data_IF_871160113706
#
_entry.id   IF_871160113706
#
_cell.length_a   1.000
_cell.length_b   1.000
_cell.length_c   1.000
_cell.angle_alpha   90.00
_cell.angle_beta   90.00
_cell.angle_gamma   90.00
#
_symmetry.space_group_name_H-M   'P 1'
#
loop_
_entity.id
_entity.type
_entity.pdbx_description
1 polymer ?
#
# COMPACT_ATOMS: atom_id res chain seq x y z
N UNK A 1 22.64 -6.92 7.55
CA UNK A 1 21.55 -6.30 8.15
C UNK A 1 20.75 -7.18 7.18
N UNK A 2 19.32 -7.52 7.65
CA UNK A 2 18.72 -8.14 6.76
C UNK A 2 17.53 -7.32 6.12
N UNK A 3 17.31 -6.85 5.19
CA UNK A 3 16.86 -6.30 4.29
C UNK A 3 15.13 -6.38 5.16
N UNK A 4 14.81 -5.39 5.86
CA UNK A 4 13.43 -5.77 6.37
C UNK A 4 12.64 -5.69 5.21
N UNK A 5 11.52 -6.49 5.74
CA UNK A 5 10.49 -6.20 4.73
C UNK A 5 9.62 -5.52 4.04
N UNK A 6 9.52 -4.68 3.42
CA UNK A 6 9.45 -3.19 3.09
C UNK A 6 8.27 -3.38 2.96
N UNK A 7 7.53 -2.75 3.62
CA UNK A 7 5.84 -2.20 3.26
C UNK A 7 5.85 -1.28 1.57
N UNK A 8 5.07 -1.76 0.71
CA UNK A 8 4.98 -0.40 -0.18
C UNK A 8 4.77 0.56 0.42
N UNK A 9 5.73 1.60 -0.19
CA UNK A 9 5.30 3.06 0.84
C UNK A 9 4.42 3.96 -0.48
N UNK A 10 3.75 4.85 0.18
CA UNK A 10 2.86 5.97 -0.65
C UNK A 10 3.98 6.72 -1.67
N UNK A 11 3.63 6.88 -2.36
CA UNK A 11 4.51 7.95 -3.63
C UNK A 11 5.18 9.22 -3.24
N UNK A 12 4.07 9.85 -2.39
CA UNK A 12 4.48 10.93 -1.91
C UNK A 12 5.35 10.63 -0.65
N UNK A 13 5.06 9.68 0.41
CA UNK A 13 5.64 9.89 1.44
C UNK A 13 7.10 9.24 1.30
N UNK A 14 8.06 9.17 0.08
CA UNK A 14 9.05 8.62 -0.25
C UNK A 14 10.01 10.34 0.47
N UNK A 15 9.13 11.19 0.26
CA UNK A 15 10.34 12.37 0.52
C UNK A 15 10.06 12.37 1.82
N UNK A 16 9.30 11.98 3.11
CA UNK A 16 9.86 11.16 4.18
C UNK A 16 10.58 10.40 4.61
N UNK A 17 10.54 9.66 3.83
CA UNK A 17 11.13 8.05 3.89
C UNK A 17 12.76 8.31 3.60
N UNK A 18 12.68 8.93 2.32
CA UNK A 18 14.42 8.68 2.09
C UNK A 18 14.83 10.06 1.59
N UNK A 19 14.70 11.26 2.44
CA UNK A 19 14.48 12.58 2.31
C UNK A 19 14.83 12.99 0.47
N UNK A 20 15.94 13.84 0.39
CA UNK A 20 15.86 14.71 -0.99
C UNK A 20 15.61 13.32 -2.06
N UNK A 21 16.44 12.10 -1.74
CA UNK A 21 16.65 11.12 -3.12
C UNK A 21 15.35 10.72 -3.17
N UNK A 22 13.98 10.10 -1.71
CA UNK A 22 12.97 9.76 -1.93
C UNK A 22 12.21 11.08 -3.17
N UNK A 23 12.23 11.83 -2.87
CA UNK A 23 11.30 12.83 -3.63
C UNK A 23 11.38 13.22 -4.80
N UNK A 24 13.19 13.16 -5.30
CA UNK A 24 13.38 13.29 -6.68
C UNK A 24 13.23 11.58 -7.48
N UNK A 25 13.47 10.70 -6.45
CA UNK A 25 12.76 9.14 -7.17
C UNK A 25 11.44 9.08 -7.56
N UNK A 26 10.21 9.78 -6.36
CA UNK A 26 8.99 9.68 -6.39
C UNK A 26 8.82 10.57 -7.72
N UNK A 27 9.36 11.88 -8.21
CA UNK A 27 9.21 12.59 -9.46
C UNK A 27 9.51 12.01 -10.55
N UNK A 28 10.69 10.89 -10.67
CA UNK A 28 11.19 9.84 -11.82
C UNK A 28 10.23 9.16 -12.02
N UNK A 29 9.16 8.56 -11.02
CA UNK A 29 8.35 7.70 -11.37
C UNK A 29 7.02 8.25 -12.19
N UNK A 30 6.26 9.60 -11.61
CA UNK A 30 5.50 10.56 -12.22
C UNK A 30 5.72 10.70 -13.26
N UNK A 31 7.00 10.99 -13.83
CA UNK A 31 7.82 11.32 -15.41
C UNK A 31 7.05 10.13 -16.37
N UNK A 32 7.94 9.39 -15.70
CA UNK A 32 7.75 7.86 -16.63
C UNK A 32 6.10 7.25 -16.61
N UNK A 33 5.28 7.64 -15.82
CA UNK A 33 3.47 7.18 -15.57
C UNK A 33 3.38 8.00 -16.31
N UNK A 34 3.74 9.95 -16.92
CA UNK A 34 3.06 10.67 -18.14
C UNK A 34 3.64 9.98 -19.04
N UNK A 35 4.80 9.58 -19.20
CA UNK A 35 5.09 9.11 -20.46
C UNK A 35 4.60 8.11 -21.03
N UNK A 36 4.04 7.16 -20.31
CA UNK A 36 3.15 5.39 -20.52
C UNK A 36 1.46 6.18 -20.68
N UNK A 37 1.13 7.09 -19.89
CA UNK A 37 -0.10 7.64 -20.49
C UNK A 37 0.00 8.83 -21.52
N UNK A 38 0.98 8.47 -22.20
CA UNK A 38 0.96 9.72 -23.28
C UNK A 38 1.65 8.92 -24.65
N UNK A 39 2.06 7.64 -24.20
CA UNK A 39 2.52 6.70 -25.58
C UNK A 39 2.65 5.56 -25.05
N UNK A 40 1.95 4.84 -26.37
CA UNK A 40 1.66 3.39 -26.22
C UNK A 40 3.22 2.68 -25.35
N UNK A 41 4.21 2.94 -25.75
CA UNK A 41 5.82 2.40 -25.49
C UNK A 41 6.57 2.80 -24.07
N UNK A 42 5.97 1.94 -23.08
CA UNK A 42 6.84 2.28 -21.97
C UNK A 42 7.46 0.81 -21.25
N UNK A 43 8.72 1.07 -20.57
CA UNK A 43 9.13 0.19 -19.90
C UNK A 43 8.73 -0.08 -18.23
N UNK A 44 7.86 1.00 -17.82
CA UNK A 44 7.15 1.06 -16.94
C UNK A 44 5.80 0.25 -16.57
N UNK A 45 6.14 -1.00 -15.45
CA UNK A 45 4.51 -1.61 -15.23
C UNK A 45 3.72 -0.92 -14.47
N UNK A 46 2.39 -1.03 -14.78
CA UNK A 46 1.34 -0.72 -13.48
C UNK A 46 0.52 -1.97 -12.95
N UNK A 47 0.29 -2.72 -11.97
CA UNK A 47 -0.73 -3.16 -11.42
C UNK A 47 -1.58 -2.90 -10.81
N UNK A 48 -2.71 -3.82 -10.79
CA UNK A 48 -3.95 -2.97 -9.92
C UNK A 48 -3.70 -3.04 -8.50
N UNK A 49 -3.76 -2.73 -7.71
CA UNK A 49 -3.85 -2.98 -5.94
C UNK A 49 -5.48 -3.23 -5.75
N UNK A 50 -5.31 -4.67 -5.24
CA UNK A 50 -6.52 -5.72 -4.93
C UNK A 50 -6.67 -4.96 -3.32
N UNK A 51 -7.63 -4.90 -2.84
CA UNK A 51 -8.05 -4.88 -1.41
C UNK A 51 -8.05 -6.37 -0.61
N UNK A 52 -7.41 -7.28 -0.42
CA UNK A 52 -7.15 -8.63 -0.56
C UNK A 52 -6.97 -8.45 1.32
N UNK A 53 -7.48 -9.55 1.68
CA UNK A 53 -6.44 -10.19 3.00
C UNK A 53 -6.85 -11.20 3.37
N UNK A 54 -6.27 -12.22 4.13
CA UNK A 54 -4.98 -12.14 4.65
C UNK A 54 -3.61 -11.80 3.44
N UNK A 55 -2.78 -11.35 3.85
CA UNK A 55 -1.72 -11.40 2.96
C UNK A 55 -1.24 -13.11 3.52
N UNK A 56 -1.01 -13.81 1.92
CA UNK A 56 -0.43 -14.80 2.08
C UNK A 56 1.02 -15.04 1.45
N UNK A 57 2.22 -15.66 2.54
CA UNK A 57 3.23 -16.31 1.48
C UNK A 57 3.09 -17.35 1.61
N UNK A 58 3.31 -17.93 0.43
CA UNK A 58 3.12 -19.80 -0.02
C UNK A 58 4.42 -19.76 -1.15
N UNK A 59 5.15 -21.31 -1.01
CA UNK A 59 5.79 -21.81 -2.18
C UNK A 59 6.58 -22.87 -1.48
N UNK A 60 7.58 -23.05 -2.12
CA UNK A 60 8.71 -24.12 -1.89
C UNK A 60 9.58 -23.30 -0.68
N UNK A 61 9.47 -24.35 0.22
CA UNK A 61 10.61 -24.10 1.36
C UNK A 61 12.10 -24.34 0.68
N UNK A 62 13.38 -22.99 1.05
CA UNK A 62 14.39 -23.32 0.18
C UNK A 62 15.34 -24.12 0.32
N UNK A 63 14.87 -24.72 1.90
CA UNK A 63 15.76 -26.46 2.17
C UNK A 63 15.59 -27.16 2.01
N UNK A 64 13.84 -27.44 2.41
CA UNK A 64 13.46 -28.80 1.95
C UNK A 64 12.40 -28.84 0.72
N UNK A 65 12.48 -28.03 0.08
CA UNK A 65 11.50 -27.80 -1.10
C UNK A 65 10.07 -28.43 -0.60
N UNK A 66 9.80 -28.68 0.30
CA UNK A 66 8.50 -28.74 0.93
C UNK A 66 7.28 -27.03 0.90
N UNK A 67 5.91 -27.68 0.29
CA UNK A 67 5.13 -26.91 -0.06
C UNK A 67 4.34 -25.92 1.60
N UNK A 68 4.79 -24.75 1.15
CA UNK A 68 4.27 -24.51 2.98
C UNK A 68 3.66 -22.94 2.54
N UNK A 69 2.69 -22.74 3.55
CA UNK A 69 1.85 -21.67 3.88
C UNK A 69 2.67 -20.35 4.97
N UNK A 70 1.96 -19.17 5.07
CA UNK A 70 2.04 -18.14 6.51
C UNK A 70 1.30 -16.75 6.25
N UNK A 71 1.82 -16.29 7.19
CA UNK A 71 1.40 -14.95 7.04
C UNK A 71 3.24 -14.18 6.99
N UNK A 72 3.29 -12.86 7.09
CA UNK A 72 4.24 -12.31 7.50
C UNK A 72 5.15 -13.13 8.41
N UNK A 73 4.47 -13.63 9.51
CA UNK A 73 5.62 -14.47 10.13
C UNK A 73 6.35 -15.52 9.68
N UNK A 74 6.51 -16.07 8.74
CA UNK A 74 7.29 -16.49 8.05
C UNK A 74 8.54 -16.14 7.55
N UNK A 75 8.93 -14.83 8.19
CA UNK A 75 9.91 -13.79 7.91
C UNK A 75 10.54 -13.59 9.15
N UNK A 76 9.64 -13.82 10.58
CA UNK A 76 10.16 -14.50 12.02
C UNK A 76 11.84 -14.53 12.13
N UNK A 77 12.35 -13.98 12.81
CA UNK A 77 13.32 -14.54 13.59
C UNK A 77 13.17 -15.93 14.77
N UNK A 78 11.91 -16.34 14.62
CA UNK A 78 11.16 -17.54 14.76
C UNK A 78 10.23 -17.56 13.74
N UNK A 79 10.14 -18.38 12.54
CA UNK A 79 9.48 -17.80 11.64
C UNK A 79 7.85 -19.01 11.93
N UNK A 80 7.04 -18.50 11.76
CA UNK A 80 5.51 -19.26 11.55
C UNK A 80 5.43 -20.06 10.36
N UNK A 81 5.59 -21.02 10.10
CA UNK A 81 5.75 -21.96 9.01
C UNK A 81 4.82 -23.02 8.80
N UNK A 82 3.85 -23.32 8.10
CA UNK A 82 2.94 -23.97 8.20
C UNK A 82 3.01 -25.28 6.65
N UNK A 83 3.11 -25.97 7.15
CA UNK A 83 3.23 -27.43 5.89
C UNK A 83 2.51 -28.33 5.86
N UNK A 84 1.64 -28.15 7.09
CA UNK A 84 0.02 -29.04 7.33
C UNK A 84 -0.76 -28.33 8.04
N UNK A 85 -1.98 -29.21 8.47
CA UNK A 85 -2.96 -28.83 9.00
C UNK A 85 -2.54 -28.42 11.02
N UNK A 86 -2.41 -29.42 10.95
CA UNK A 86 -1.08 -29.37 12.41
C UNK A 86 -0.15 -28.19 12.90
N UNK A 87 0.48 -27.82 11.90
CA UNK A 87 1.38 -26.87 12.02
C UNK A 87 0.34 -25.09 12.06
N UNK A 88 -0.68 -25.22 11.43
CA UNK A 88 -1.38 -24.29 11.48
C UNK A 88 -2.78 -24.43 12.64
N UNK A 89 -3.01 -25.64 13.10
CA UNK A 89 -3.65 -25.72 14.52
C UNK A 89 -2.63 -25.07 16.04
N UNK A 90 -1.38 -24.94 15.58
CA UNK A 90 -0.42 -24.83 16.72
C UNK A 90 0.00 -23.28 16.48
N UNK A 91 0.35 -22.50 15.43
CA UNK A 91 0.55 -21.14 15.10
C UNK A 91 -0.45 -20.32 14.91
N UNK A 92 -1.87 -20.76 14.62
CA UNK A 92 -2.96 -19.78 13.99
C UNK A 92 -4.17 -20.32 15.14
N UNK A 93 -5.37 -19.72 14.85
CA UNK A 93 -6.68 -19.95 15.29
C UNK A 93 -7.94 -19.39 14.54
N UNK A 94 -9.18 -19.57 14.79
CA UNK A 94 -10.52 -19.04 14.12
C UNK A 94 -10.43 -19.22 13.00
N UNK A 95 -10.61 -18.09 12.28
CA UNK A 95 -10.80 -17.86 10.90
C UNK A 95 -10.07 -18.24 9.86
N UNK A 96 -8.44 -17.27 10.41
CA UNK A 96 -7.45 -16.98 9.73
C UNK A 96 -7.04 -18.63 9.29
N UNK A 97 -6.98 -19.51 10.61
CA UNK A 97 -6.44 -20.99 10.46
C UNK A 97 -7.05 -21.89 9.53
N UNK A 98 -8.88 -21.41 9.60
CA UNK A 98 -9.27 -21.92 8.62
C UNK A 98 -8.90 -21.54 6.95
N UNK A 99 -9.10 -20.57 6.99
CA UNK A 99 -8.38 -19.82 5.47
C UNK A 99 -7.01 -20.73 5.52
N UNK A 100 -5.51 -20.33 6.02
CA UNK A 100 -4.27 -21.33 6.09
C UNK A 100 -4.39 -22.58 5.81
N UNK A 101 -5.40 -23.21 6.16
CA UNK A 101 -5.89 -24.99 5.56
C UNK A 101 -6.41 -24.80 4.41
N UNK A 102 -7.11 -23.90 4.11
CA UNK A 102 -7.70 -23.74 2.23
C UNK A 102 -6.25 -23.73 2.00
N UNK A 103 -5.80 -22.83 2.14
CA UNK A 103 -4.42 -22.04 1.05
C UNK A 103 -3.45 -23.25 1.10
N UNK A 104 -3.40 -24.18 1.80
CA UNK A 104 -2.35 -25.38 2.00
C UNK A 104 -2.79 -26.27 0.70
N UNK A 105 -4.19 -26.72 1.54
CA UNK A 105 -4.89 -27.94 -0.13
C UNK A 105 -5.02 -27.35 -1.14
N UNK A 106 -5.41 -25.78 -1.56
CA UNK A 106 -5.87 -25.36 -3.07
C UNK A 106 -4.17 -24.95 -4.03
N UNK A 107 -3.28 -23.90 -3.09
CA UNK A 107 -2.27 -23.43 -3.24
C UNK A 107 -1.41 -24.14 -3.96
N UNK A 108 -1.24 -25.34 -3.11
CA UNK A 108 0.10 -26.43 -3.24
C UNK A 108 -0.30 -26.98 -4.74
N UNK A 109 -1.82 -26.83 -5.20
CA UNK A 109 -1.64 -27.20 -6.77
C UNK A 109 -1.18 -26.73 -7.97
N UNK A 110 -0.58 -25.26 -7.52
CA UNK A 110 -0.33 -24.48 -8.10
C UNK A 110 1.24 -24.64 -8.55
N UNK A 111 1.93 -24.45 -10.09
CA UNK A 111 2.96 -24.55 -10.65
C UNK A 111 4.02 -23.59 -9.85
N UNK A 112 3.88 -23.24 -8.80
CA UNK A 112 4.77 -22.23 -7.74
C UNK A 112 6.38 -22.57 -7.38
N UNK A 113 6.98 -21.63 -8.67
CA UNK A 113 8.52 -21.85 -8.26
C UNK A 113 8.95 -20.84 -7.40
N UNK A 114 9.94 -21.44 -6.40
CA UNK A 114 10.05 -20.62 -4.89
C UNK A 114 8.70 -19.48 -4.60
N UNK A 115 9.49 -18.87 -3.85
CA UNK A 115 8.20 -18.34 -2.84
C UNK A 115 7.25 -16.87 -3.19
N UNK A 116 5.79 -16.80 -3.20
CA UNK A 116 4.94 -15.76 -3.24
C UNK A 116 4.72 -15.19 -2.16
N UNK A 117 4.08 -14.41 -2.33
CA UNK A 117 3.30 -13.08 -1.63
C UNK A 117 2.06 -12.85 -2.64
N UNK A 118 1.11 -13.31 -1.97
CA UNK A 118 -0.15 -12.78 -2.46
C UNK A 118 -1.54 -12.29 -1.65
N UNK A 119 -2.13 -11.70 -1.71
CA UNK A 119 -3.40 -11.55 -1.22
C UNK A 119 -4.82 -12.47 -1.31
N UNK A 120 -5.19 -13.00 -0.21
CA UNK A 120 -6.30 -13.71 -0.49
C UNK A 120 -7.82 -13.10 -0.80
N UNK A 121 -8.66 -13.50 -1.96
CA UNK A 121 -9.84 -12.49 -2.02
C UNK A 121 -11.12 -13.54 -1.59
N UNK A 122 -11.18 -14.42 -1.45
CA UNK A 122 -11.97 -14.98 -1.02
C UNK A 122 -11.84 -16.78 -1.07
N UNK A 123 -12.66 -17.25 0.00
CA UNK A 123 -12.27 -19.03 0.65
C UNK A 123 -13.87 -19.36 0.27
N UNK A 124 -14.92 -19.67 0.91
CA UNK A 124 -16.25 -20.33 1.12
C UNK A 124 -17.02 -18.62 1.53
N UNK A 125 -16.45 -17.42 1.56
CA UNK A 125 -17.39 -16.42 1.96
C UNK A 125 -18.18 -15.42 0.78
N UNK A 126 -17.44 -16.05 -0.41
CA UNK A 126 -18.12 -15.65 -1.93
C UNK A 126 -19.85 -16.03 -1.60
N UNK A 127 -20.82 -14.95 -2.42
CA UNK A 127 -22.21 -15.08 -1.94
C UNK A 127 -22.73 -14.39 -3.87
N UNK A 128 -23.77 -15.07 -4.33
CA UNK A 128 -24.70 -14.82 -5.45
C UNK A 128 -25.52 -13.79 -4.47
N UNK A 129 -25.63 -12.52 -5.38
CA UNK A 129 -26.17 -11.35 -4.77
C UNK A 129 -26.97 -10.58 -5.90
N UNK A 130 -27.65 -9.62 -5.82
CA UNK A 130 -28.58 -8.82 -7.26
C UNK A 130 -27.58 -7.70 -7.01
N UNK A 131 -26.82 -7.06 -8.05
CA UNK A 131 -26.00 -6.13 -7.79
C UNK A 131 -26.22 -5.37 -9.01
N UNK A 132 -27.31 -4.02 -8.75
CA UNK A 132 -27.47 -3.24 -10.27
C UNK A 132 -29.09 -4.17 -10.79
N UNK A 133 -28.43 -4.56 -12.19
CA UNK A 133 -29.66 -5.27 -12.50
C UNK A 133 -29.18 -6.72 -12.74
N UNK A 134 -28.12 -6.85 -12.35
CA UNK A 134 -26.97 -8.33 -12.43
C UNK A 134 -27.28 -9.25 -11.41
N UNK A 135 -26.89 -10.63 -11.88
CA UNK A 135 -26.89 -11.18 -10.82
C UNK A 135 -25.20 -11.46 -11.00
N UNK A 136 -24.56 -11.20 -9.43
CA UNK A 136 -23.18 -11.06 -9.32
C UNK A 136 -22.88 -11.96 -8.15
N UNK A 137 -21.16 -12.60 -8.62
CA UNK A 137 -21.59 -13.36 -7.39
C UNK A 137 -19.97 -12.13 -6.82
N UNK A 138 -20.41 -12.18 -5.47
CA UNK A 138 -19.43 -11.15 -4.66
C UNK A 138 -18.75 -11.81 -3.47
N UNK A 139 -17.34 -11.02 -3.41
CA UNK A 139 -16.63 -11.13 -2.18
C UNK A 139 -16.39 -10.09 -1.74
N UNK A 140 -15.49 -10.16 -0.63
CA UNK A 140 -15.39 -8.94 0.72
C UNK A 140 -14.44 -9.53 1.37
N UNK A 141 -12.74 -9.39 0.74
CA UNK A 141 -12.19 -10.03 1.87
C UNK A 141 -10.98 -8.89 2.33
N UNK A 142 -11.44 -7.06 2.54
CA UNK A 142 -11.27 -6.64 4.00
C UNK A 142 -12.62 -5.67 3.46
N UNK A 143 -12.15 -3.99 2.84
CA UNK A 143 -12.88 -3.05 2.95
C UNK A 143 -13.69 -3.18 1.24
N UNK A 144 -13.62 -3.16 0.48
CA UNK A 144 -14.04 -3.25 -1.05
C UNK A 144 -14.77 -5.16 -1.23
N UNK A 145 -16.23 -4.55 -1.36
CA UNK A 145 -16.82 -5.47 -1.82
C UNK A 145 -16.62 -5.86 -3.78
N UNK A 146 -16.13 -6.98 -4.00
CA UNK A 146 -15.91 -7.27 -5.54
C UNK A 146 -17.17 -7.98 -6.03
N UNK A 147 -18.19 -7.36 -7.36
CA UNK A 147 -18.71 -8.06 -7.72
C UNK A 147 -18.92 -8.41 -9.10
N UNK A 148 -18.59 -9.57 -9.47
CA UNK A 148 -18.36 -10.67 -10.89
C UNK A 148 -19.39 -10.71 -11.54
N UNK A 149 -19.91 -10.44 -12.77
CA UNK A 149 -21.73 -10.91 -13.33
C UNK A 149 -21.42 -12.80 -13.35
N UNK A 150 -22.36 -13.34 -13.08
CA UNK A 150 -22.19 -14.46 -12.62
C UNK A 150 -22.09 -15.12 -14.33
N UNK A 151 -22.51 -14.79 -15.16
CA UNK A 151 -23.04 -15.12 -16.49
C UNK A 151 -21.32 -15.39 -17.32
N UNK A 152 -20.76 -14.01 -17.05
CA UNK A 152 -19.54 -14.56 -17.29
C UNK A 152 -18.39 -15.40 -17.40
N UNK A 153 -17.48 -15.56 -18.42
CA UNK A 153 -16.47 -16.88 -18.11
C UNK A 153 -15.65 -16.59 -16.73
N UNK A 154 -15.30 -15.32 -15.99
CA UNK A 154 -14.65 -15.03 -15.24
C UNK A 154 -16.00 -15.52 -13.77
N UNK A 155 -16.76 -15.24 -14.22
CA UNK A 155 -18.13 -15.55 -13.23
C UNK A 155 -18.23 -17.17 -12.90
N UNK A 156 -18.40 -17.40 -13.62
CA UNK A 156 -18.10 -18.81 -14.33
C UNK A 156 -16.83 -19.86 -13.45
N UNK A 157 -15.98 -19.73 -13.71
CA UNK A 157 -14.97 -19.59 -12.88
C UNK A 157 -15.01 -19.37 -11.34
N UNK A 158 -15.15 -18.65 -10.97
CA UNK A 158 -15.32 -18.10 -9.83
C UNK A 158 -16.61 -19.19 -8.71
N UNK A 159 -17.40 -19.05 -9.25
CA UNK A 159 -18.65 -20.18 -8.98
C UNK A 159 -17.65 -21.45 -8.73
N UNK A 160 -17.02 -22.02 -9.51
CA UNK A 160 -16.59 -23.55 -9.47
C UNK A 160 -15.56 -23.21 -8.45
N UNK A 161 -14.60 -22.67 -8.18
CA UNK A 161 -13.35 -22.33 -7.54
C UNK A 161 -13.58 -22.43 -5.44
N UNK A 162 -12.31 -22.77 -5.00
CA UNK A 162 -12.78 -23.12 -3.78
C UNK A 162 -12.12 -21.41 -3.40
N UNK A 163 -11.36 -21.30 -3.67
CA UNK A 163 -10.29 -20.08 -3.28
C UNK A 163 -9.81 -19.20 -4.44
N UNK A 164 -10.08 -18.00 -4.31
CA UNK A 164 -9.62 -16.62 -4.77
C UNK A 164 -8.13 -16.07 -4.48
N UNK A 165 -7.19 -15.57 -5.09
CA UNK A 165 -5.86 -15.01 -4.74
C UNK A 165 -5.31 -14.06 -5.99
N UNK A 166 -4.69 -12.95 -5.79
CA UNK A 166 -4.09 -12.52 -6.34
C UNK A 166 -2.72 -12.68 -6.11
N UNK A 167 -1.57 -12.29 -6.87
CA UNK A 167 -0.09 -12.73 -6.47
C UNK A 167 0.59 -11.60 -6.93
N UNK A 168 1.11 -11.16 -6.38
CA UNK A 168 1.86 -9.78 -6.89
C UNK A 168 3.52 -9.46 -6.35
N UNK A 169 4.14 -10.51 -5.38
CA UNK A 169 5.35 -10.51 -5.01
C UNK A 169 6.14 -11.98 -5.04
N UNK A 170 7.14 -11.96 -5.91
CA UNK A 170 8.20 -12.66 -5.62
C UNK A 170 9.30 -12.83 -4.79
N UNK A 171 9.77 -14.06 -3.87
CA UNK A 171 10.96 -13.60 -3.24
C UNK A 171 12.08 -14.59 -3.92
N UNK A 172 13.04 -13.99 -3.71
CA UNK A 172 14.23 -14.92 -4.11
C UNK A 172 15.66 -14.95 -3.14
N UNK A 173 16.47 -15.56 -3.54
CA UNK A 173 17.48 -15.44 -2.38
C UNK A 173 17.50 -16.57 -1.49
N UNK A 174 17.88 -16.65 0.09
CA UNK A 174 18.08 -17.56 0.67
C UNK A 174 19.58 -18.02 1.23
N UNK A 175 19.63 -18.66 1.83
CA UNK A 175 19.03 -19.88 2.64
C UNK A 175 17.62 -20.07 3.33
N UNK A 176 17.78 -18.52 4.37
CA UNK A 176 16.28 -18.33 4.89
C UNK A 176 15.49 -17.81 4.49
N UNK A 177 14.45 -17.95 4.46
CA UNK A 177 12.70 -16.93 4.18
C UNK A 177 13.35 -15.66 4.64
N UNK A 178 13.86 -15.11 5.77
CA UNK A 178 14.14 -13.65 6.06
C UNK A 178 14.93 -13.40 5.21
N UNK A 179 16.09 -13.58 4.82
CA UNK A 179 16.87 -13.74 3.86
C UNK A 179 16.68 -12.94 2.14
N UNK A 180 15.57 -13.86 1.71
CA UNK A 180 15.10 -13.77 0.44
C UNK A 180 14.32 -11.84 0.36
N UNK A 181 15.03 -11.63 -0.79
CA UNK A 181 14.69 -10.67 -1.65
C UNK A 181 13.44 -10.33 -2.28
N UNK A 182 12.63 -9.63 -1.97
CA UNK A 182 11.27 -9.38 -3.16
C UNK A 182 11.35 -9.10 -4.51
N UNK A 183 11.02 -8.98 -5.45
CA UNK A 183 10.58 -8.40 -6.81
C UNK A 183 9.30 -8.36 -6.72
N UNK A 184 8.90 -7.09 -7.52
CA UNK A 184 7.70 -7.10 -7.44
C UNK A 184 6.76 -7.54 -9.03
N UNK A 185 5.78 -7.34 -9.01
CA UNK A 185 5.03 -8.11 -10.33
C UNK A 185 5.23 -10.14 -10.32
N UNK A 186 4.14 -10.83 -10.38
CA UNK A 186 4.32 -12.05 -10.83
C UNK A 186 3.52 -12.29 -12.09
N UNK A 187 3.96 -13.22 -12.73
CA UNK A 187 3.30 -13.84 -13.62
C UNK A 187 2.90 -14.83 -13.84
N UNK A 188 1.17 -14.84 -13.73
CA UNK A 188 0.33 -16.40 -13.50
C UNK A 188 -0.20 -16.79 -14.42
N UNK A 189 0.57 -16.16 -15.67
CA UNK A 189 -0.26 -16.88 -16.87
C UNK A 189 -0.31 -18.73 -17.22
N UNK A 190 0.62 -19.20 -16.14
CA UNK A 190 0.60 -20.97 -15.87
C UNK A 190 -0.39 -21.03 -14.80
N UNK A 191 -0.54 -20.50 -14.07
CA UNK A 191 -2.11 -20.41 -12.92
C UNK A 191 -2.96 -20.32 -13.20
N UNK A 192 -3.34 -20.07 -14.32
CA UNK A 192 -4.60 -19.75 -14.75
C UNK A 192 -6.02 -20.91 -14.65
N UNK A 193 -5.69 -21.78 -15.11
CA UNK A 193 -6.23 -23.13 -15.46
C UNK A 193 -5.99 -24.33 -14.30
N UNK A 194 -5.76 -23.76 -13.18
CA UNK A 194 -5.42 -24.73 -12.31
C UNK A 194 -7.03 -25.07 -11.32
N UNK A 195 -7.38 -26.03 -11.50
CA UNK A 195 -9.00 -26.44 -10.66
C UNK A 195 -9.32 -26.48 -9.35
N UNK A 196 -10.08 -25.15 -8.99
CA UNK A 196 -10.92 -25.44 -7.34
C UNK A 196 -9.79 -23.98 -7.26
N UNK A 197 -8.94 -23.35 -8.29
CA UNK A 197 -8.63 -21.54 -7.63
C UNK A 197 -8.58 -20.89 -8.53
N UNK A 198 -9.06 -19.56 -8.45
CA UNK A 198 -9.12 -18.77 -9.18
C UNK A 198 -7.84 -17.81 -8.79
N UNK A 199 -6.80 -17.84 -9.68
CA UNK A 199 -5.44 -16.93 -9.64
C UNK A 199 -5.50 -15.61 -10.66
N UNK A 200 -6.11 -14.32 -9.52
CA UNK A 200 -6.31 -13.08 -10.68
C UNK A 200 -5.11 -12.74 -10.57
N UNK A 201 -4.46 -11.87 -12.14
CA UNK A 201 -3.68 -11.50 -12.47
C UNK A 201 -4.00 -9.90 -11.64
N UNK A 202 -2.49 -9.30 -11.13
CA UNK A 202 -2.54 -7.85 -10.75
C UNK A 202 -1.75 -6.97 -11.71
N UNK A 203 -1.58 -7.49 -12.83
CA UNK A 203 -1.54 -6.96 -14.43
C UNK A 203 -2.42 -5.93 -14.87
N UNK A 204 -2.09 -4.68 -14.75
CA UNK A 204 -2.95 -3.55 -15.76
C UNK A 204 -2.62 -3.30 -16.56
N UNK A 205 -3.23 -3.66 -17.78
CA UNK A 205 -3.06 -3.22 -19.28
C UNK A 205 -3.47 -1.89 -19.77
N UNK A 206 -2.74 -1.21 -19.38
CA UNK A 206 -2.18 0.12 -20.08
C UNK A 206 -2.99 0.99 -21.29
N UNK A 207 -2.70 -0.40 -22.47
CA UNK A 207 -2.92 -0.34 -23.41
C UNK A 207 -4.77 0.28 -23.34
N UNK A 208 -5.82 -0.27 -22.75
CA UNK A 208 -7.19 0.34 -22.40
C UNK A 208 -7.55 1.13 -21.71
N UNK A 209 -5.98 2.22 -21.18
CA UNK A 209 -6.11 2.84 -20.30
C UNK A 209 -6.70 4.57 -21.65
N UNK A 210 -7.13 5.16 -21.11
CA UNK A 210 -7.32 6.38 -21.81
C UNK A 210 -6.51 7.33 -21.31
N UNK A 211 -5.82 7.41 -22.83
CA UNK A 211 -4.54 8.70 -22.48
C UNK A 211 -5.06 10.23 -22.58
N UNK A 212 -4.01 10.72 -21.40
CA UNK A 212 -4.36 12.41 -21.09
C UNK A 212 -4.78 12.88 -21.92
N UNK A 213 -5.92 13.93 -21.97
CA UNK A 213 -6.51 15.20 -22.90
C UNK A 213 -4.91 16.07 -22.41
N UNK A 214 -5.01 16.72 -23.75
CA UNK A 214 -4.17 18.38 -23.88
C UNK A 214 -3.86 19.14 -22.02
N UNK A 215 -5.23 19.53 -21.84
CA UNK A 215 -5.39 19.85 -20.67
C UNK A 215 -5.22 18.94 -19.16
N UNK A 216 -5.50 17.85 -19.36
CA UNK A 216 -4.95 16.59 -17.76
C UNK A 216 -3.25 16.81 -18.00
N UNK A 217 -2.71 16.82 -19.04
CA UNK A 217 -1.08 16.47 -19.50
C UNK A 217 -0.38 18.14 -18.69
N UNK A 218 -0.81 18.77 -19.00
CA UNK A 218 -0.70 20.20 -18.70
C UNK A 218 -0.67 20.42 -17.44
N UNK A 219 -2.13 20.01 -16.38
CA UNK A 219 -2.12 20.12 -15.02
C UNK A 219 -1.04 19.36 -14.48
N UNK A 220 -1.01 18.46 -14.96
CA UNK A 220 -0.22 17.23 -14.56
C UNK A 220 1.65 17.49 -14.80
N UNK A 221 2.38 17.88 -15.72
CA UNK A 221 3.30 19.03 -15.78
C UNK A 221 3.66 19.53 -15.08
N UNK A 222 2.77 20.48 -14.78
CA UNK A 222 2.72 21.43 -13.67
C UNK A 222 2.84 21.35 -12.37
N UNK A 223 2.07 20.30 -12.15
CA UNK A 223 2.28 19.80 -10.69
C UNK A 223 3.79 18.98 -10.27
N UNK A 224 4.05 18.58 -11.57
CA UNK A 224 5.42 17.81 -11.45
C UNK A 224 6.36 18.96 -11.08
N UNK A 225 6.32 20.25 -11.78
CA UNK A 225 7.28 21.21 -12.10
C UNK A 225 7.33 21.68 -10.56
N UNK A 226 6.41 22.01 -10.20
CA UNK A 226 6.06 22.67 -8.35
C UNK A 226 6.47 22.02 -7.64
N UNK A 227 6.36 20.47 -7.75
CA UNK A 227 6.64 19.54 -7.01
C UNK A 227 8.45 19.67 -6.95
N UNK A 228 8.96 19.35 -7.74
CA UNK A 228 10.25 19.64 -8.24
C UNK A 228 11.35 20.85 -7.75
N UNK A 229 10.56 21.90 -7.71
CA UNK A 229 11.10 23.36 -7.53
C UNK A 229 10.96 23.47 -6.30
N UNK A 230 10.25 23.22 -5.44
CA UNK A 230 9.65 23.28 -3.90
C UNK A 230 11.10 22.03 -3.40
N UNK A 231 11.04 20.95 -4.01
CA UNK A 231 11.95 19.70 -3.59
C UNK A 231 13.55 20.17 -3.50
N UNK A 232 13.98 20.66 -4.80
CA UNK A 232 15.15 21.22 -4.88
C UNK A 232 15.17 22.29 -3.65
N UNK A 233 14.62 23.22 -3.05
CA UNK A 233 14.78 24.29 -1.87
C UNK A 233 14.97 24.00 -0.65
N UNK A 234 14.27 22.33 -0.73
CA UNK A 234 14.35 21.34 0.73
C UNK A 234 15.16 20.53 0.81
N UNK A 235 15.67 19.90 -0.16
CA UNK A 235 16.87 19.17 -0.34
C UNK A 235 17.84 18.96 0.79
N UNK A 236 18.44 20.00 1.24
CA UNK A 236 19.54 19.88 2.44
C UNK A 236 18.56 19.77 3.42
N UNK A 237 17.45 20.60 3.75
CA UNK A 237 16.49 20.36 4.76
C UNK A 237 15.94 18.99 5.17
N UNK A 238 15.66 18.38 4.22
CA UNK A 238 14.90 16.75 4.15
C UNK A 238 16.37 15.68 4.50
N UNK A 239 17.47 16.23 4.17
CA UNK A 239 18.49 14.96 4.35
C UNK A 239 19.04 14.69 5.87
N UNK A 240 18.46 16.16 6.71
CA UNK A 240 18.98 16.76 8.10
C UNK A 240 17.67 15.72 8.57
N UNK A 241 16.72 16.17 8.07
CA UNK A 241 15.65 15.74 8.60
C UNK A 241 15.24 14.20 9.10
N UNK A 242 15.78 12.93 8.66
CA UNK A 242 15.98 11.69 8.81
C UNK A 242 16.80 11.68 10.04
N UNK A 243 17.66 12.44 10.50
CA UNK A 243 18.75 12.35 11.99
C UNK A 243 18.24 13.40 12.83
N UNK A 244 17.16 14.22 12.89
CA UNK A 244 16.75 15.30 13.29
C UNK A 244 15.71 14.88 14.38
N UNK A 245 15.51 14.63 15.97
CA UNK A 245 15.05 14.24 16.69
C UNK A 245 15.82 13.09 17.57
N UNK A 246 15.02 12.36 18.53
CA UNK A 246 15.37 11.67 19.35
C UNK A 246 13.92 10.26 19.81
N UNK A 247 14.57 9.22 19.43
CA UNK A 247 13.67 7.93 20.03
C UNK A 247 12.10 7.84 18.93
N UNK A 248 11.18 7.91 19.65
CA UNK A 248 9.72 8.42 18.90
C UNK A 248 9.43 9.85 18.31
N UNK A 249 10.41 10.49 18.51
CA UNK A 249 10.22 11.92 18.44
C UNK A 249 11.18 12.58 17.21
N UNK A 250 11.42 11.45 16.30
CA UNK A 250 12.45 11.79 15.05
C UNK A 250 11.30 12.53 13.86
N UNK A 251 12.48 13.73 13.58
CA UNK A 251 11.14 14.46 12.77
C UNK A 251 10.35 13.88 11.99
N UNK A 252 11.27 13.35 11.10
CA UNK A 252 10.60 12.57 9.41
C UNK A 252 9.46 11.61 10.11
N UNK A 253 9.33 10.95 10.96
CA UNK A 253 8.15 10.11 11.83
C UNK A 253 7.15 10.60 11.90
N UNK A 254 7.41 11.82 12.65
CA UNK A 254 6.51 13.10 13.34
C UNK A 254 5.95 13.34 12.14
N UNK A 255 6.67 14.01 11.61
CA UNK A 255 5.61 14.18 9.97
C UNK A 255 4.76 14.07 9.07
N UNK A 256 5.55 12.13 9.28
CA UNK A 256 3.91 11.26 8.52
C UNK A 256 3.33 11.26 9.20
N UNK A 257 3.43 11.17 10.33
CA UNK A 257 1.66 10.96 11.60
C UNK A 257 0.79 11.68 11.65
N UNK A 258 1.70 13.10 11.77
CA UNK A 258 1.22 14.16 11.55
C UNK A 258 -0.15 14.78 10.29
N UNK A 259 0.72 14.17 8.88
CA UNK A 259 0.18 14.03 7.63
C UNK A 259 -0.85 12.89 7.74
N UNK A 260 -0.78 11.92 8.36
CA UNK A 260 -2.08 11.09 8.73
C UNK A 260 -3.07 11.66 9.45
N UNK A 261 -2.81 12.59 10.26
CA UNK A 261 -3.81 13.24 11.28
C UNK A 261 -5.15 13.49 9.94
N UNK A 262 -4.66 14.13 9.47
CA UNK A 262 -5.62 15.37 7.85
C UNK A 262 -5.95 13.37 7.55
N UNK A 263 -5.33 12.61 6.70
CA UNK A 263 -5.79 11.62 6.15
C UNK A 263 -7.58 10.38 6.99
N UNK A 264 -6.94 10.74 8.41
CA UNK A 264 -7.85 9.91 9.38
C UNK A 264 -9.09 10.43 9.78
N UNK A 265 -8.75 12.49 9.35
CA UNK A 265 -10.32 13.21 9.62
C UNK A 265 -10.86 13.05 8.48
N UNK A 266 -10.28 12.56 7.03
CA UNK A 266 -10.67 12.52 6.14
C UNK A 266 -10.65 14.12 5.37
N UNK A 267 -9.80 14.39 5.83
CA UNK A 267 -9.12 16.48 5.18
C UNK A 267 -8.46 15.82 4.37
N UNK A 268 -8.84 16.94 3.39
CA UNK A 268 -7.15 17.56 2.58
C UNK A 268 -6.49 18.75 3.01
N UNK A 269 -4.76 18.76 2.61
CA UNK A 269 -4.53 19.72 3.16
C UNK A 269 -4.93 21.00 2.81
N UNK A 270 -5.04 22.03 3.55
CA UNK A 270 -5.80 23.44 3.38
C UNK A 270 -5.04 24.43 2.59
N UNK A 271 -3.31 24.80 2.92
CA UNK A 271 -2.69 25.39 2.53
C UNK A 271 -1.00 24.56 2.77
N UNK A 272 0.10 24.47 2.56
CA UNK A 272 1.08 24.26 2.45
C UNK A 272 1.63 25.59 3.68
N UNK A 273 0.99 26.48 4.13
CA UNK A 273 1.59 27.51 5.31
C UNK A 273 0.71 27.00 6.44
N UNK A 274 -0.61 26.88 6.43
CA UNK A 274 -1.25 26.11 7.12
C UNK A 274 -0.88 24.88 7.52
N UNK A 275 -0.33 24.14 6.92
CA UNK A 275 0.11 22.68 7.23
C UNK A 275 1.31 23.20 8.29
N UNK A 276 2.07 23.96 7.54
CA UNK A 276 4.04 24.41 8.00
C UNK A 276 3.79 24.82 9.82
N UNK A 277 3.03 25.32 10.03
CA UNK A 277 2.01 26.09 11.12
C UNK A 277 1.64 24.96 11.93
N UNK A 278 1.14 23.97 11.50
CA UNK A 278 -0.03 23.44 12.18
C UNK A 278 0.57 22.24 13.44
N UNK A 279 2.00 21.85 12.29
CA UNK A 279 3.12 20.96 12.63
C UNK A 279 4.13 21.41 14.12
N UNK A 280 4.09 22.46 14.07
CA UNK A 280 4.72 22.97 15.74
C UNK A 280 3.66 23.13 17.22
N UNK A 281 2.45 23.08 16.74
CA UNK A 281 1.19 22.80 17.19
C UNK A 281 1.36 21.14 17.71
N UNK A 282 1.23 20.59 16.47
CA UNK A 282 1.30 19.08 16.73
C UNK A 282 2.29 18.63 17.49
N UNK A 283 3.41 18.86 17.28
CA UNK A 283 4.85 18.58 17.75
C UNK A 283 4.51 18.97 19.51
N UNK A 284 4.39 20.29 19.37
CA UNK A 284 4.09 20.98 21.04
C UNK A 284 3.11 20.33 21.77
N UNK A 285 1.88 19.99 21.47
CA UNK A 285 0.97 19.02 22.05
C UNK A 285 1.66 17.57 22.09
N UNK A 286 2.55 16.85 21.26
CA UNK A 286 2.60 15.52 21.54
C UNK A 286 3.77 15.32 22.64
N UNK A 287 4.49 16.17 22.44
CA UNK A 287 5.63 16.51 23.97
C UNK A 287 5.14 16.49 25.07
N UNK A 288 4.45 17.41 25.00
CA UNK A 288 3.40 17.79 26.62
C UNK A 288 2.97 16.62 27.04
N UNK A 289 2.20 15.99 26.36
CA UNK A 289 1.42 14.82 26.77
C UNK A 289 2.53 13.85 26.92
N UNK A 290 3.85 13.97 26.70
CA UNK A 290 4.86 12.97 27.22
C UNK A 290 5.33 13.51 28.43
N UNK A 291 5.18 14.32 28.58
CA UNK A 291 6.25 15.33 29.61
C UNK A 291 5.23 14.96 30.75
N UNK A 292 3.91 14.96 30.51
CA UNK A 292 2.78 14.79 31.81
C UNK A 292 2.54 13.62 31.92
N UNK A 293 3.19 12.10 31.58
CA UNK A 293 3.31 11.24 31.69
C UNK A 293 4.59 11.03 32.94
N UNK A 294 5.61 11.67 32.46
CA UNK A 294 6.76 11.07 33.62
C UNK A 294 6.80 11.50 34.73
N UNK A 295 6.93 10.40 35.60
CA UNK A 295 7.28 10.61 37.17
C UNK A 295 8.42 10.99 37.37
N UNK A 296 9.72 10.81 37.03
CA UNK A 296 10.81 11.18 37.51
C UNK A 296 10.91 12.75 36.81
N UNK A 297 11.90 13.63 37.77
CA UNK A 297 12.15 15.24 37.17
C UNK A 297 13.39 15.22 36.32
N UNK A 298 14.38 14.12 36.30
CA UNK A 298 15.15 14.35 35.98
C UNK A 298 14.82 14.01 34.05
N UNK A 299 14.01 12.83 34.16
CA UNK A 299 13.73 12.34 33.02
C UNK A 299 12.67 13.69 32.32
N UNK A 300 11.54 14.20 32.86
CA UNK A 300 10.92 14.98 32.52
C UNK A 300 11.65 16.65 32.03
N UNK A 301 13.16 16.95 32.69
CA UNK A 301 14.09 17.97 32.13
C UNK A 301 14.17 17.19 30.61
N UNK A 302 15.03 16.53 30.58
CA UNK A 302 15.00 15.95 29.42
C UNK A 302 14.32 15.99 28.29
N UNK A 303 12.57 15.39 28.39
CA UNK A 303 11.78 15.65 27.16
C UNK A 303 11.29 17.27 27.49
N UNK A 304 11.66 18.43 28.43
CA UNK A 304 11.37 19.52 28.06
C UNK A 304 12.46 20.40 27.20
N UNK A 305 13.58 19.84 27.13
CA UNK A 305 14.92 20.04 26.58
C UNK A 305 14.70 19.71 25.36
N UNK A 306 14.65 18.56 24.71
CA UNK A 306 13.98 17.62 23.82
C UNK A 306 13.14 18.56 23.08
N UNK A 307 12.10 19.28 23.22
CA UNK A 307 10.57 20.29 22.92
C UNK A 307 10.98 21.01 22.79
N UNK A 308 11.86 21.98 23.57
CA UNK A 308 12.48 23.43 23.38
C UNK A 308 13.25 23.00 22.35
N UNK A 309 14.34 22.18 21.88
CA UNK A 309 15.32 22.05 20.86
C UNK A 309 14.96 21.74 19.62
N UNK A 310 13.94 20.85 19.57
CA UNK A 310 12.88 20.74 18.32
C UNK A 310 12.25 21.66 17.91
N UNK A 311 11.76 22.29 18.92
CA UNK A 311 10.82 23.98 18.41
C UNK A 311 12.17 24.70 17.81
N UNK A 312 12.91 24.88 18.54
CA UNK A 312 13.73 25.79 17.79
C UNK A 312 14.52 25.55 16.33
N UNK A 313 14.54 24.05 16.50
CA UNK A 313 14.61 23.36 15.02
C UNK A 313 13.79 23.92 13.70
N UNK A 314 12.48 23.72 14.67
CA UNK A 314 11.40 23.89 13.51
C UNK A 314 11.27 25.25 13.23
N UNK A 315 11.83 26.28 14.23
CA UNK A 315 11.60 27.78 13.58
C UNK A 315 12.32 28.26 12.60
N UNK A 316 14.00 27.77 13.09
CA UNK A 316 15.16 27.91 12.19
C UNK A 316 14.48 27.30 11.26
N UNK A 317 13.86 26.48 10.07
CA UNK A 317 13.62 25.67 9.50
C UNK A 317 12.40 25.54 8.75
N UNK A 318 11.80 26.90 9.65
CA UNK A 318 10.29 27.00 8.87
C UNK A 318 10.04 27.32 7.42
N UNK A 319 11.17 27.79 6.74
CA UNK A 319 10.80 27.83 4.59
C UNK A 319 11.45 26.21 4.27
N UNK A 320 12.30 25.65 4.54
CA UNK A 320 12.26 24.52 3.98
C UNK A 320 11.03 23.49 4.68
N UNK A 321 10.40 23.67 5.57
CA UNK A 321 9.52 22.61 6.07
C UNK A 321 8.55 23.33 4.78
N UNK A 322 8.07 24.57 4.99
CA UNK A 322 6.83 25.05 4.00
C UNK A 322 7.47 24.35 3.00
N UNK A 323 8.52 24.11 1.92
CA UNK A 323 9.19 23.89 0.64
C UNK A 323 8.23 22.19 0.68
N UNK A 324 9.03 21.11 1.45
CA UNK A 324 8.85 20.16 1.71
C UNK A 324 7.20 19.46 2.11
N UNK A 325 6.10 20.93 2.75
CA UNK A 325 5.16 20.27 2.43
C UNK A 325 4.54 20.57 0.85
N UNK A 326 5.35 21.81 0.54
CA UNK A 326 4.59 22.34 -0.83
C UNK A 326 4.30 21.35 -2.17
N UNK A 327 5.87 20.76 -1.86
CA UNK A 327 6.53 19.57 -2.86
C UNK A 327 5.39 18.06 -2.24
N UNK A 328 5.56 18.18 -1.00
CA UNK A 328 4.74 16.37 -1.08
C UNK A 328 2.98 17.20 -1.60
N UNK A 329 2.57 18.25 -1.37
CA UNK A 329 0.85 18.59 -2.31
C UNK A 329 1.02 18.25 -3.40
N UNK A 330 1.93 18.76 -3.99
CA UNK A 330 2.54 18.63 -5.40
C UNK A 330 2.30 17.52 -6.36
N UNK A 331 3.05 16.55 -5.30
CA UNK A 331 3.68 15.21 -5.77
C UNK A 331 1.98 14.27 -5.81
N UNK A 332 1.14 14.26 -4.48
CA UNK A 332 -0.03 13.75 -4.55
C UNK A 332 -0.83 14.67 -5.15
N UNK A 333 -0.82 15.49 -5.78
CA UNK A 333 -1.81 16.38 -7.06
C UNK A 333 -1.29 15.52 -8.28
N UNK A 334 -0.32 15.47 -8.58
CA UNK A 334 0.16 14.45 -9.92
C UNK A 334 -0.08 13.52 -9.77
N UNK A 335 -0.31 12.70 -8.79
CA UNK A 335 -0.66 10.99 -8.59
C UNK A 335 -2.20 10.62 -8.41
N UNK A 336 -2.90 12.13 -8.24
CA UNK A 336 -3.83 12.27 -8.38
C UNK A 336 -4.97 12.01 -9.63
N UNK A 337 -4.01 12.87 -10.69
CA UNK A 337 -4.59 12.90 -11.87
C UNK A 337 -3.59 11.91 -12.95
N UNK A 338 -2.86 11.21 -12.22
CA UNK A 338 -2.78 9.55 -13.08
C UNK A 338 -4.01 8.68 -12.40
N UNK A 339 -3.89 8.65 -11.15
CA UNK A 339 -5.21 7.34 -10.79
C UNK A 339 -6.48 7.38 -11.55
N UNK A 340 -7.17 8.69 -11.13
CA UNK A 340 -7.92 9.05 -11.93
C UNK A 340 -7.87 8.66 -13.39
N UNK A 341 -6.98 8.88 -13.94
CA UNK A 341 -6.75 8.63 -15.63
C UNK A 341 -6.91 6.72 -15.45
N UNK A 342 -5.52 6.02 -14.83
CA UNK A 342 -6.43 4.88 -14.62
C UNK A 342 -7.81 4.18 -14.14
N UNK A 343 -8.33 4.80 -13.51
CA UNK A 343 -9.91 4.28 -13.06
C UNK A 343 -10.30 4.44 -14.48
N UNK A 344 -10.23 5.11 -15.06
CA UNK A 344 -11.23 5.47 -16.39
C UNK A 344 -11.26 3.68 -17.15
N UNK A 345 -10.65 2.85 -17.03
CA UNK A 345 -10.44 1.36 -17.71
C UNK A 345 -11.49 0.67 -16.69
N UNK A 346 -12.76 0.20 -17.59
CA UNK A 346 -13.61 -0.60 -16.96
C UNK A 346 -13.12 -1.99 -16.67
N UNK A 347 -13.26 -2.60 -15.32
CA UNK A 347 -12.47 -3.67 -15.31
C UNK A 347 -13.74 -4.46 -13.67
N UNK A 348 -13.57 -4.70 -12.89
CA UNK A 348 -14.36 -5.69 -11.90
C UNK A 348 -15.03 -4.60 -11.15
N UNK A 349 -16.41 -4.63 -11.08
CA UNK A 349 -17.33 -3.93 -10.22
C UNK A 349 -16.62 -3.85 -8.74
N UNK A 350 -16.17 -2.63 -8.70
CA UNK A 350 -15.85 -2.67 -6.97
C UNK A 350 -16.97 -1.85 -6.37
N UNK A 351 -17.41 -1.96 -4.74
CA UNK A 351 -18.41 -1.64 -4.31
C UNK A 351 -17.70 -1.16 -2.69
N UNK A 352 -18.40 -0.23 -2.12
CA UNK A 352 -18.29 -0.23 -0.45
C UNK A 352 -19.56 -0.29 -0.36
N UNK A 353 -19.95 -1.47 0.70
CA UNK A 353 -21.37 -1.65 1.60
C UNK A 353 -21.71 -0.60 2.45
N UNK A 354 -22.85 -0.52 2.27
CA UNK A 354 -23.76 0.63 3.32
C UNK A 354 -24.98 0.20 3.54
N UNK A 355 -25.09 0.43 5.04
CA UNK A 355 -26.90 0.11 5.35
C UNK A 355 -27.45 0.30 4.54
N UNK A 356 -27.77 0.74 3.36
CA UNK A 356 -28.30 0.99 2.05
C UNK A 356 -27.98 -0.22 1.27
N UNK A 357 -27.12 -0.57 1.44
CA UNK A 357 -27.05 -1.25 -0.20
C UNK A 357 -25.92 -1.42 -0.70
N UNK A 358 -25.19 -1.09 -1.66
CA UNK A 358 -23.81 -0.92 -2.04
C UNK A 358 -24.08 0.66 -2.85
N UNK A 359 -22.22 1.04 -3.04
CA UNK A 359 -21.85 2.09 -3.53
C UNK A 359 -20.87 1.78 -4.36
N UNK A 360 -21.43 1.96 -5.92
CA UNK A 360 -19.96 2.25 -6.64
C UNK A 360 -18.65 2.89 -6.28
N UNK A 361 -17.26 2.23 -5.77
CA UNK A 361 -16.08 2.82 -5.68
C UNK A 361 -15.68 2.67 -6.52
N UNK A 362 -14.23 3.03 -6.65
CA UNK A 362 -12.92 2.69 -7.10
C UNK A 362 -11.87 1.82 -6.55
N UNK A 363 -11.44 0.94 -7.81
CA UNK A 363 -10.08 0.09 -6.72
C UNK A 363 -9.51 1.07 -5.74
N UNK A 364 -8.72 0.16 -4.89
CA UNK A 364 -8.09 0.48 -3.66
C UNK A 364 -6.65 1.53 -4.31
N UNK A 365 -6.44 1.21 -5.43
CA UNK A 365 -5.55 1.93 -6.15
C UNK A 365 -4.80 1.15 -7.22
N UNK A 366 -3.24 1.55 -7.54
CA UNK A 366 -2.25 0.94 -8.12
C UNK A 366 -1.22 0.96 -7.76
N UNK A 367 0.02 -0.14 -8.04
CA UNK A 367 0.69 -0.06 -8.08
C UNK A 367 2.04 0.30 -9.36
N UNK A 368 2.98 1.13 -9.40
CA UNK A 368 3.89 1.29 -10.25
C UNK A 368 5.44 1.11 -9.83
N UNK A 369 5.77 -0.15 -10.63
CA UNK A 369 6.89 -0.74 -11.06
C UNK A 369 7.91 0.31 -11.91
N UNK A 370 9.12 -0.16 -11.45
CA UNK A 370 9.92 0.86 -12.37
C UNK A 370 11.61 -0.10 -11.80
N UNK A 371 12.40 -0.57 -12.13
CA UNK A 371 13.49 -1.08 -12.14
C UNK A 371 13.43 -1.70 -10.76
N UNK A 372 12.41 -3.15 -10.60
CA UNK A 372 12.66 -3.21 -9.59
C UNK A 372 12.11 -2.56 -8.45
N UNK A 373 11.89 -1.20 -8.30
CA UNK A 373 11.10 -0.51 -7.09
C UNK A 373 9.58 -0.16 -7.42
N UNK A 374 9.31 -0.37 -5.99
CA UNK A 374 7.39 0.02 -6.08
C UNK A 374 7.16 0.76 -5.37
N UNK A 375 6.28 1.71 -6.10
CA UNK A 375 5.83 2.96 -4.76
C UNK A 375 3.91 2.66 -5.21
N UNK A 376 3.10 2.56 -4.20
CA UNK A 376 1.63 2.93 -4.07
C UNK A 376 1.06 4.30 -4.70
N UNK A 377 -0.04 3.97 -5.80
CA UNK A 377 -0.68 5.11 -6.52
C UNK A 377 -1.80 4.56 -5.90
N UNK A 378 -2.22 5.53 -4.58
CA UNK A 378 -3.35 4.86 -3.85
C UNK A 378 -4.21 6.33 -3.49
N UNK A 379 -5.61 6.58 -3.63
CA UNK A 379 -6.41 7.70 -3.30
C UNK A 379 -6.17 7.56 -1.39
N UNK A 380 -5.56 8.23 -0.83
CA UNK A 380 -5.40 8.23 0.49
C UNK A 380 -6.79 8.71 1.25
N UNK A 381 -7.18 10.11 0.85
CA UNK A 381 -8.69 10.27 1.49
C UNK A 381 -9.88 9.08 1.38
N UNK A 382 -9.72 8.38 0.22
CA UNK A 382 -11.27 7.25 -0.26
C UNK A 382 -10.82 6.33 0.72
N UNK A 383 -9.43 5.76 0.88
CA UNK A 383 -9.48 3.73 0.78
C UNK A 383 -8.98 4.35 1.96
N UNK A 384 -7.69 5.12 2.49
CA UNK A 384 -6.57 4.58 3.89
C UNK A 384 -7.51 5.36 5.03
N UNK A 385 -9.03 6.31 4.89
CA UNK A 385 -9.82 6.91 5.71
C UNK A 385 -10.47 5.02 5.95
N UNK A 386 -11.02 4.87 5.21
CA UNK A 386 -12.11 3.44 5.19
C UNK A 386 -11.54 2.49 6.01
N UNK A 387 -10.29 2.38 5.92
CA UNK A 387 -9.21 1.45 6.45
C UNK A 387 -8.95 1.66 7.95
N UNK A 388 -9.22 2.80 8.76
CA UNK A 388 -9.03 3.44 10.07
C UNK A 388 -10.73 3.27 10.49
N UNK A 389 -11.48 3.16 9.91
CA UNK A 389 -13.30 3.47 10.35
C UNK A 389 -13.96 1.94 10.61
N UNK A 390 -13.47 0.86 9.50
CA UNK A 390 -14.12 0.23 8.88
C UNK A 390 -14.03 -0.91 9.95
N UNK A 391 -14.91 -2.22 10.77
CA UNK A 391 -14.89 -2.94 11.52
C UNK A 391 -14.25 -4.02 10.51
N UNK A 392 -12.93 -4.74 11.04
CA UNK A 392 -12.37 -5.54 10.45
C UNK A 392 -13.35 -6.95 10.60
N UNK A 393 -13.55 -7.76 10.07
CA UNK A 393 -14.32 -8.64 9.74
C UNK A 393 -13.73 -10.13 9.90
N UNK A 394 -12.25 -9.86 10.27
CA UNK A 394 -11.29 -10.95 10.30
C UNK A 394 -10.32 -11.23 11.74
N UNK A 395 -11.28 -10.57 12.62
CA UNK A 395 -10.70 -10.49 13.64
C UNK A 395 -10.40 -11.67 14.62
#
# INVERSE_FOLDING_TARGET
MAKQNTHLEHLEDDILNQGSRGGFNAIKFLNELGVMLSEPRSSMRVTTKWDGAPAIICGKHPETGDFFVGTKGVFAKLPKICMNDGDVDVLYSGELANKLKDCLKYLSKLPIKGVLQGDLLYTNDKVIRKVGDQQSITFQPNTITYAVPKDTDLGKKIAKSKLGIVFHTSYSGGPELRDMIPSFGVDVSKMQNVPGVTVFSSDFNVKDATMFTPQDMTRYKSAIKKAEGSLKQASKFLDILKTSGEGKFMLAPMFKIYFNTYIRQGKTFPSADAVTRGFTDFYTQALDKEIALKKQESTKKKYIKMKEDGLKFIKQNSKPIYMTVASYMNLTAAKTIVIRQLERVKGIGTYIRTDNGFRVTAPEGFVAIRSGNALKLVDRLEFSRANFTVEKNWG
#
